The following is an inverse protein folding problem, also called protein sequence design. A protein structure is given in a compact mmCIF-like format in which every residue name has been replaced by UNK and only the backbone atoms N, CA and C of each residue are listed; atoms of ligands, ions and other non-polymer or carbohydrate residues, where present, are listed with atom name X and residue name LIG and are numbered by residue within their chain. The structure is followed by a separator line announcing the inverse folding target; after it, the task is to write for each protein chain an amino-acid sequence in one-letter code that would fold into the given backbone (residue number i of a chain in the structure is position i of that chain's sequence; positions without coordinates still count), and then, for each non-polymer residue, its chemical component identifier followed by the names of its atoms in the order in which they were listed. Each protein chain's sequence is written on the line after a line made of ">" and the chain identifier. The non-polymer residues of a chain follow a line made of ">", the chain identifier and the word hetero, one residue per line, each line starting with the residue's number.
data_IF_082302934847
#
_entry.id   IF_082302934847
#
_cell.length_a   1.000
_cell.length_b   1.000
_cell.length_c   1.000
_cell.angle_alpha   90.00
_cell.angle_beta   90.00
_cell.angle_gamma   90.00
#
_symmetry.space_group_name_H-M   'P 1'
#
loop_
_entity.id
_entity.type
_entity.pdbx_description
1 polymer ?
#
# COMPACT_ATOMS: atom_id res chain seq x y z
N UNK A 1 -27.24 -17.87 -22.93
CA UNK A 1 -26.54 -17.94 -21.61
C UNK A 1 -25.75 -17.01 -21.21
N UNK A 2 -25.67 -16.33 -20.08
CA UNK A 2 -24.59 -15.15 -19.98
C UNK A 2 -23.18 -15.69 -20.05
N UNK A 3 -22.32 -14.48 -20.60
CA UNK A 3 -20.96 -15.14 -21.45
C UNK A 3 -20.69 -15.05 -19.54
N UNK A 4 -19.93 -16.55 -18.54
CA UNK A 4 -19.42 -16.37 -17.55
C UNK A 4 -17.88 -15.95 -17.83
N UNK A 5 -17.62 -14.71 -16.62
CA UNK A 5 -16.35 -13.47 -16.74
C UNK A 5 -15.57 -14.54 -15.72
N UNK A 6 -14.26 -14.49 -16.13
CA UNK A 6 -13.08 -14.88 -15.57
C UNK A 6 -12.84 -13.69 -14.29
N UNK A 7 -12.21 -13.74 -13.40
CA UNK A 7 -11.68 -13.45 -11.43
C UNK A 7 -11.05 -11.56 -12.30
N UNK A 8 -10.25 -11.99 -13.58
CA UNK A 8 -9.80 -10.58 -14.03
C UNK A 8 -11.14 -10.01 -14.59
N UNK A 9 -11.83 -10.17 -15.40
CA UNK A 9 -13.03 -9.68 -16.43
C UNK A 9 -14.07 -9.54 -15.62
N UNK A 10 -14.28 -9.94 -14.31
CA UNK A 10 -15.38 -9.84 -13.40
C UNK A 10 -14.78 -8.55 -12.02
N UNK A 11 -13.96 -8.42 -11.92
CA UNK A 11 -12.98 -7.39 -10.84
C UNK A 11 -12.87 -6.01 -11.72
N UNK A 12 -12.97 -5.98 -12.80
CA UNK A 12 -12.78 -5.14 -14.11
C UNK A 12 -14.37 -4.80 -14.14
N UNK A 13 -15.12 -5.06 -14.69
CA UNK A 13 -16.25 -4.99 -14.70
C UNK A 13 -17.16 -4.46 -13.42
N UNK A 14 -16.99 -4.54 -12.46
CA UNK A 14 -17.12 -4.32 -10.84
C UNK A 14 -16.67 -2.60 -10.78
N UNK A 15 -15.63 -2.49 -10.85
CA UNK A 15 -15.04 -1.01 -10.00
C UNK A 15 -15.15 -0.51 -11.36
N UNK A 16 -15.47 -0.47 -12.25
CA UNK A 16 -15.84 0.34 -13.67
C UNK A 16 -17.15 0.71 -14.11
N UNK A 17 -18.04 -0.16 -13.33
CA UNK A 17 -19.17 0.55 -12.87
C UNK A 17 -20.00 -0.30 -14.53
N UNK A 18 -19.51 -1.48 -14.17
CA UNK A 18 -19.89 -2.52 -15.87
C UNK A 18 -21.25 -3.32 -15.48
N UNK A 19 -20.89 -4.66 -16.44
CA UNK A 19 -22.12 -5.47 -15.61
C UNK A 19 -21.89 -6.99 -15.31
N UNK A 20 -21.02 -7.00 -14.42
CA UNK A 20 -20.41 -8.44 -13.96
C UNK A 20 -21.47 -9.39 -13.73
N UNK A 21 -20.98 -10.85 -13.86
CA UNK A 21 -22.04 -11.68 -13.84
C UNK A 21 -22.21 -12.05 -12.02
N UNK A 22 -21.38 -11.35 -11.37
CA UNK A 22 -21.49 -11.06 -9.68
C UNK A 22 -20.54 -10.46 -9.32
N UNK A 23 -20.92 -9.47 -8.24
CA UNK A 23 -20.15 -9.12 -7.31
C UNK A 23 -18.35 -10.13 -6.98
N UNK A 24 -17.43 -9.51 -6.87
CA UNK A 24 -15.97 -10.41 -6.57
C UNK A 24 -16.60 -10.55 -4.71
N UNK A 25 -16.32 -11.68 -4.09
CA UNK A 25 -15.91 -11.28 -2.69
C UNK A 25 -14.85 -11.44 -2.42
N UNK A 26 -13.76 -10.83 -1.65
CA UNK A 26 -12.35 -11.01 -1.11
C UNK A 26 -12.28 -9.90 0.39
N UNK A 27 -13.09 -10.36 1.56
CA UNK A 27 -12.94 -9.58 2.65
C UNK A 27 -11.66 -9.76 2.89
N UNK A 28 -10.45 -9.61 2.87
CA UNK A 28 -9.62 -9.47 3.70
C UNK A 28 -9.56 -10.91 4.22
N UNK A 29 -7.62 -11.18 5.26
CA UNK A 29 -7.67 -11.98 5.81
C UNK A 29 -7.66 -11.31 7.55
N UNK A 30 -7.49 -12.08 8.54
CA UNK A 30 -8.04 -11.71 9.86
C UNK A 30 -6.20 -11.71 10.55
N UNK A 31 -5.85 -11.41 11.70
CA UNK A 31 -5.19 -10.79 12.63
C UNK A 31 -4.79 -12.15 12.98
N UNK A 32 -3.72 -12.42 13.63
CA UNK A 32 -3.58 -13.95 14.44
C UNK A 32 -4.47 -13.87 15.63
N UNK A 33 -5.11 -13.18 16.35
CA UNK A 33 -5.72 -12.87 17.67
C UNK A 33 -6.88 -13.45 17.06
N UNK A 34 -7.05 -12.34 15.97
CA UNK A 34 -8.88 -12.81 15.61
C UNK A 34 -8.61 -14.10 14.90
N UNK A 35 -7.95 -14.88 14.36
CA UNK A 35 -8.48 -16.09 13.54
C UNK A 35 -7.75 -17.17 15.03
N UNK A 36 -7.43 -16.71 16.03
CA UNK A 36 -7.48 -17.34 17.34
C UNK A 36 -8.25 -17.62 17.96
N UNK A 37 -9.03 -16.14 17.67
CA UNK A 37 -10.39 -16.37 18.58
C UNK A 37 -11.31 -17.42 17.83
N UNK A 38 -11.54 -16.99 16.38
CA UNK A 38 -11.95 -17.74 15.23
C UNK A 38 -11.76 -19.23 16.15
N UNK A 39 -10.96 -19.92 15.86
CA UNK A 39 -10.79 -21.39 16.41
C UNK A 39 -10.92 -22.00 17.60
N UNK A 40 -11.40 -20.72 18.77
CA UNK A 40 -12.15 -20.98 19.73
C UNK A 40 -13.49 -21.25 19.99
N UNK A 41 -13.81 -20.23 18.87
CA UNK A 41 -15.59 -20.15 18.85
C UNK A 41 -16.29 -21.03 17.94
N UNK A 42 -15.48 -22.38 17.18
CA UNK A 42 -16.15 -23.03 16.24
C UNK A 42 -15.30 -23.29 15.39
N UNK A 43 -14.42 -22.63 14.85
CA UNK A 43 -13.55 -22.96 13.48
C UNK A 43 -12.37 -24.25 13.51
N UNK A 44 -12.85 -25.33 13.12
CA UNK A 44 -12.06 -26.04 13.18
C UNK A 44 -10.41 -26.31 13.31
N UNK A 45 -9.66 -26.73 13.96
CA UNK A 45 -8.26 -26.40 13.67
C UNK A 45 -7.72 -26.86 12.48
N UNK A 46 -7.10 -26.54 11.55
CA UNK A 46 -6.39 -26.44 10.76
C UNK A 46 -7.33 -26.10 9.17
N UNK A 47 -8.36 -25.47 9.65
CA UNK A 47 -9.22 -25.20 8.72
C UNK A 47 -9.16 -24.05 7.88
N UNK A 48 -8.83 -24.23 6.42
CA UNK A 48 -8.73 -22.19 6.38
C UNK A 48 -9.84 -21.75 6.72
N UNK A 49 -9.72 -20.51 7.17
CA UNK A 49 -10.49 -19.47 7.25
C UNK A 49 -11.82 -18.94 6.05
N UNK A 50 -11.00 -18.82 5.15
CA UNK A 50 -11.46 -18.47 3.80
C UNK A 50 -12.30 -19.22 2.86
N UNK A 51 -11.84 -20.62 3.69
CA UNK A 51 -12.96 -21.97 2.85
C UNK A 51 -14.04 -21.85 3.31
N UNK A 52 -13.88 -21.52 4.85
CA UNK A 52 -14.82 -22.16 6.08
C UNK A 52 -15.99 -21.06 5.53
N UNK A 53 -15.68 -19.58 5.19
CA UNK A 53 -16.39 -18.30 5.18
C UNK A 53 -16.89 -18.97 3.95
N UNK A 54 -16.74 -19.75 2.81
CA UNK A 54 -17.55 -19.86 1.22
C UNK A 54 -18.50 -20.82 2.01
N UNK A 55 -18.11 -21.74 2.67
CA UNK A 55 -18.59 -22.69 2.88
C UNK A 55 -20.05 -22.06 3.40
N UNK A 56 -19.79 -21.09 4.63
CA UNK A 56 -21.14 -20.98 5.16
C UNK A 56 -22.04 -19.71 4.25
N UNK A 57 -21.06 -19.43 3.80
CA UNK A 57 -22.23 -18.49 2.70
C UNK A 57 -22.68 -19.36 1.38
N UNK A 58 -22.08 -20.79 1.44
CA UNK A 58 -22.70 -21.28 -0.03
C UNK A 58 -22.15 -21.13 -1.18
N UNK A 59 -20.63 -20.36 -1.34
CA UNK A 59 -19.94 -20.20 -2.50
C UNK A 59 -19.04 -21.27 -2.83
N UNK A 60 -18.27 -21.45 -4.14
CA UNK A 60 -17.96 -22.14 -4.34
C UNK A 60 -16.42 -21.85 -4.70
N UNK A 61 -15.37 -22.17 -4.31
CA UNK A 61 -14.17 -21.70 -4.48
C UNK A 61 -14.01 -21.66 -5.86
N UNK A 62 -13.95 -22.36 -6.47
CA UNK A 62 -13.58 -22.16 -8.30
C UNK A 62 -14.41 -20.41 -8.95
N UNK A 63 -15.44 -20.62 -7.95
CA UNK A 63 -16.28 -19.28 -8.08
C UNK A 63 -15.45 -18.15 -7.56
N UNK A 64 -14.91 -17.83 -6.36
CA UNK A 64 -14.26 -17.09 -5.83
C UNK A 64 -12.58 -16.93 -6.07
N UNK A 65 -11.91 -18.01 -6.81
CA UNK A 65 -10.45 -17.84 -6.48
C UNK A 65 -9.60 -17.70 -8.06
N UNK A 66 -8.60 -17.53 -8.36
CA UNK A 66 -8.08 -17.66 -9.40
C UNK A 66 -8.15 -19.13 -9.99
N UNK A 67 -7.98 -19.29 -11.27
CA UNK A 67 -7.99 -20.73 -11.54
C UNK A 67 -6.19 -21.00 -11.69
N UNK A 68 -5.33 -20.20 -12.66
CA UNK A 68 -4.40 -19.73 -12.57
C UNK A 68 -3.38 -19.56 -11.40
N UNK A 69 -2.28 -20.28 -11.37
CA UNK A 69 -1.15 -19.89 -10.33
C UNK A 69 -0.74 -18.13 -10.78
N UNK A 70 -0.96 -17.48 -9.11
CA UNK A 70 -1.08 -16.02 -8.83
C UNK A 70 0.27 -16.24 -8.84
N UNK A 71 1.11 -15.01 -9.65
CA UNK A 71 2.41 -14.34 -9.98
C UNK A 71 2.57 -12.98 -9.44
N UNK A 72 3.31 -12.67 -8.29
CA UNK A 72 3.60 -11.80 -8.25
C UNK A 72 4.74 -11.03 -8.75
N UNK A 73 4.53 -9.23 -9.03
CA UNK A 73 5.63 -9.12 -9.76
C UNK A 73 7.17 -8.96 -9.08
N UNK A 74 7.04 -9.06 -7.68
CA UNK A 74 7.99 -8.88 -6.87
C UNK A 74 9.26 -7.74 -6.94
N UNK A 75 8.63 -6.51 -7.48
CA UNK A 75 9.20 -5.15 -7.85
C UNK A 75 9.15 -4.56 -6.20
N UNK A 76 10.06 -4.11 -5.69
CA UNK A 76 10.19 -3.40 -4.44
C UNK A 76 10.07 -2.01 -4.60
N UNK A 77 9.56 -1.06 -4.13
CA UNK A 77 9.11 0.21 -4.20
C UNK A 77 9.65 0.51 -2.58
N UNK A 78 10.34 0.01 -1.59
CA UNK A 78 10.84 0.62 -0.77
C UNK A 78 12.23 1.01 -0.65
N UNK A 79 12.98 1.39 0.93
CA UNK A 79 14.23 2.11 0.60
C UNK A 79 15.45 0.51 0.83
N UNK A 80 16.18 0.83 -0.27
CA UNK A 80 17.36 -0.42 -0.58
C UNK A 80 19.15 0.28 -0.33
N UNK A 81 19.53 -0.14 0.41
CA UNK A 81 19.27 -0.80 1.78
C UNK A 81 18.53 0.03 2.20
N UNK A 82 17.74 -1.10 3.38
CA UNK A 82 16.99 -0.66 4.33
C UNK A 82 17.94 -0.57 5.63
N UNK A 83 17.20 0.47 7.48
CA UNK A 83 18.15 0.89 7.85
C UNK A 83 18.73 -0.65 8.62
N UNK A 84 19.57 -0.66 9.63
CA UNK A 84 19.97 -2.55 10.46
C UNK A 84 19.06 -2.32 11.68
N UNK A 85 18.11 -3.40 11.21
CA UNK A 85 16.85 -3.73 12.97
C UNK A 85 17.91 -3.67 13.98
N UNK A 86 17.61 -3.06 15.07
CA UNK A 86 18.24 -3.55 16.35
C UNK A 86 17.57 -3.47 17.50
N UNK A 87 17.65 -3.62 18.36
CA UNK A 87 17.38 -3.47 20.00
C UNK A 87 18.44 -2.78 20.45
N UNK A 88 17.46 -1.18 21.06
CA UNK A 88 18.40 -0.63 21.45
C UNK A 88 18.70 -0.79 23.29
N UNK A 89 17.36 -1.14 24.17
CA UNK A 89 16.82 -1.13 24.71
C UNK A 89 15.91 -2.11 24.88
N UNK A 90 15.79 -2.92 26.18
CA UNK A 90 14.96 -3.90 26.89
C UNK A 90 14.24 -3.49 28.50
N UNK A 91 13.42 -3.19 28.83
CA UNK A 91 12.93 -2.66 29.87
C UNK A 91 11.45 -2.84 30.15
N UNK A 92 11.27 -2.23 31.46
CA UNK A 92 9.67 -2.30 31.70
C UNK A 92 8.70 -3.06 31.01
N UNK A 93 8.74 -4.14 30.63
CA UNK A 93 8.26 -5.04 29.24
C UNK A 93 8.03 -4.20 27.83
N UNK A 94 8.82 -3.62 27.38
CA UNK A 94 8.68 -2.30 26.47
C UNK A 94 10.39 -2.89 25.67
N UNK A 95 10.51 -2.94 24.19
CA UNK A 95 11.49 -2.92 23.34
C UNK A 95 11.39 -1.50 23.24
N UNK A 96 12.53 -0.56 23.05
CA UNK A 96 13.46 0.11 22.46
C UNK A 96 13.84 -0.23 20.92
N UNK A 97 13.30 0.03 20.15
CA UNK A 97 13.89 -0.66 18.76
C UNK A 97 14.03 0.41 17.38
N UNK A 98 15.32 0.37 16.84
CA UNK A 98 15.88 1.09 15.75
C UNK A 98 15.46 0.16 14.27
N UNK A 99 14.06 0.50 13.81
CA UNK A 99 12.97 -0.32 12.64
C UNK A 99 14.07 -0.13 11.40
N UNK A 100 13.22 -1.34 10.54
CA UNK A 100 13.88 -1.12 9.50
C UNK A 100 13.73 -0.07 8.34
N UNK A 101 13.17 0.92 8.97
CA UNK A 101 13.13 2.46 7.99
C UNK A 101 13.95 3.60 8.81
N UNK A 102 14.03 2.98 10.09
CA UNK A 102 15.22 3.74 10.88
C UNK A 102 15.00 4.64 12.05
N UNK A 103 13.21 4.91 12.21
CA UNK A 103 12.58 5.04 13.13
C UNK A 103 12.92 4.47 14.38
N UNK A 104 12.80 5.09 15.68
CA UNK A 104 13.12 4.62 17.14
C UNK A 104 11.77 4.19 17.21
N UNK A 105 11.45 3.15 17.51
CA UNK A 105 9.98 2.72 18.25
C UNK A 105 9.63 2.07 18.85
N UNK A 106 8.94 1.79 19.84
CA UNK A 106 9.02 1.24 21.03
C UNK A 106 7.72 0.41 20.68
N UNK A 107 7.71 -0.98 21.20
CA UNK A 107 7.01 -2.21 21.23
C UNK A 107 6.37 -2.86 22.62
N UNK A 108 5.53 -3.34 22.95
CA UNK A 108 5.78 -4.54 23.85
C UNK A 108 6.29 -5.63 23.85
N UNK A 109 6.71 -5.91 24.79
CA UNK A 109 7.75 -7.34 24.73
C UNK A 109 6.96 -8.69 24.62
N UNK A 110 5.99 -8.32 24.48
CA UNK A 110 4.99 -9.56 23.82
C UNK A 110 5.03 -9.69 22.71
N UNK A 111 5.32 -8.95 21.69
CA UNK A 111 5.67 -8.76 20.41
C UNK A 111 7.09 -9.33 20.12
N UNK A 112 7.45 -9.91 19.09
CA UNK A 112 8.97 -9.50 18.78
C UNK A 112 9.26 -8.67 17.85
N UNK A 113 10.62 -7.73 18.13
CA UNK A 113 10.41 -6.12 17.24
C UNK A 113 10.07 -6.59 15.61
N UNK A 114 10.28 -7.53 15.20
CA UNK A 114 9.93 -7.98 13.55
C UNK A 114 8.37 -7.65 13.34
N UNK A 115 7.32 -7.84 14.22
CA UNK A 115 6.13 -7.10 14.26
C UNK A 115 6.22 -5.88 13.83
N UNK A 116 6.89 -5.19 13.99
CA UNK A 116 6.74 -3.75 13.15
C UNK A 116 6.99 -3.35 11.68
N UNK A 117 7.24 -4.52 11.14
CA UNK A 117 7.43 -5.32 9.85
C UNK A 117 6.05 -4.91 9.17
N UNK A 118 5.05 -5.29 10.01
CA UNK A 118 3.45 -5.76 8.72
C UNK A 118 2.65 -5.50 10.44
N UNK A 119 1.25 -5.78 9.71
CA UNK A 119 0.43 -6.10 10.56
C UNK A 119 0.24 -7.32 11.20
N UNK A 120 1.15 -7.98 11.42
CA UNK A 120 0.38 -9.42 11.79
C UNK A 120 -0.89 -9.52 12.90
N UNK A 121 -0.24 -8.55 13.85
CA UNK A 121 -1.35 -8.60 14.76
C UNK A 121 -1.77 -6.73 15.59
N UNK A 122 -2.25 -6.82 16.47
CA UNK A 122 -2.92 -5.68 16.96
C UNK A 122 -1.76 -4.39 17.64
N UNK A 123 -0.62 -4.64 17.56
CA UNK A 123 0.72 -4.00 17.97
C UNK A 123 0.02 -2.56 18.08
N UNK A 124 0.31 -1.80 19.44
CA UNK A 124 0.56 -0.78 19.65
C UNK A 124 1.47 -0.01 19.65
N UNK A 125 1.97 0.75 18.88
CA UNK A 125 3.50 0.99 18.43
C UNK A 125 3.48 2.95 19.06
N UNK A 126 4.43 3.05 19.47
CA UNK A 126 4.63 4.50 20.05
C UNK A 126 6.08 4.81 19.00
N UNK A 127 6.17 5.98 18.68
CA UNK A 127 7.63 6.61 18.05
C UNK A 127 8.17 7.57 19.03
N UNK A 128 9.21 7.05 19.41
CA UNK A 128 10.08 8.26 19.67
C UNK A 128 10.89 9.67 19.14
N UNK A 129 11.55 8.53 18.11
CA UNK A 129 12.25 9.58 17.19
C UNK A 129 12.13 9.00 15.38
N UNK A 130 11.97 9.72 14.26
CA UNK A 130 12.46 9.56 13.20
C UNK A 130 13.41 9.50 12.17
N UNK A 131 13.37 9.30 11.01
CA UNK A 131 14.91 9.15 10.36
C UNK A 131 15.45 10.55 9.75
N UNK A 132 14.61 11.14 9.54
CA UNK A 132 14.37 12.71 8.96
C UNK A 132 13.65 13.66 10.25
N UNK A 133 14.69 14.34 10.44
CA UNK A 133 14.41 15.52 11.41
C UNK A 133 15.51 16.80 10.84
N UNK A 134 16.14 16.67 9.82
CA UNK A 134 16.90 17.50 9.51
C UNK A 134 17.19 17.68 7.35
N UNK A 135 16.88 19.02 6.72
CA UNK A 135 17.68 18.39 5.80
C UNK A 135 18.72 17.46 5.35
N UNK A 136 19.87 17.51 6.40
CA UNK A 136 21.21 17.03 6.55
C UNK A 136 20.58 15.19 6.35
N UNK A 137 19.77 14.90 7.37
CA UNK A 137 19.37 13.75 7.38
C UNK A 137 18.37 13.44 6.34
N UNK A 138 17.93 13.78 5.25
CA UNK A 138 17.22 13.78 4.57
C UNK A 138 18.47 13.31 3.31
N UNK A 139 19.23 14.10 3.29
CA UNK A 139 20.07 13.53 1.68
C UNK A 139 21.41 12.84 2.21
N UNK A 140 21.65 12.43 3.62
CA UNK A 140 22.73 11.47 4.18
C UNK A 140 21.91 10.44 4.35
N UNK A 141 21.02 10.21 4.92
CA UNK A 141 20.28 8.80 5.18
C UNK A 141 19.33 8.47 4.56
N UNK A 142 18.69 9.28 3.80
CA UNK A 142 17.37 8.73 3.24
C UNK A 142 17.60 8.58 1.47
N UNK A 143 17.73 9.58 0.97
CA UNK A 143 17.55 9.95 -0.28
C UNK A 143 18.46 8.97 -1.48
N UNK A 144 19.46 8.71 -0.93
CA UNK A 144 20.23 7.62 -1.66
C UNK A 144 19.67 6.25 -1.78
N UNK A 145 18.68 5.99 -0.72
CA UNK A 145 18.48 4.52 -0.75
C UNK A 145 17.04 4.03 -1.42
N UNK A 146 16.52 5.29 -2.55
CA UNK A 146 16.02 5.40 -3.31
C UNK A 146 16.27 5.73 -4.44
N UNK A 147 17.56 4.59 -4.82
CA UNK A 147 17.40 5.22 -6.46
C UNK A 147 16.80 3.73 -7.52
N UNK A 148 16.12 3.78 -8.56
CA UNK A 148 14.89 3.57 -9.39
C UNK A 148 16.32 2.41 -10.62
N UNK A 149 17.02 2.35 -10.37
CA UNK A 149 18.23 1.58 -11.09
C UNK A 149 18.89 0.75 -10.19
N UNK A 150 18.67 0.84 -9.08
CA UNK A 150 19.44 -0.11 -8.02
C UNK A 150 18.70 -1.36 -8.58
N UNK A 151 20.13 -2.63 -9.01
CA UNK A 151 19.40 -4.15 -9.45
C UNK A 151 18.22 -4.86 -9.13
N UNK A 152 18.39 -4.94 -7.38
CA UNK A 152 17.61 -5.44 -6.38
C UNK A 152 16.11 -4.53 -6.58
N UNK A 153 16.14 -4.04 -7.12
CA UNK A 153 14.50 -3.43 -7.38
C UNK A 153 13.87 -4.65 -8.11
N UNK A 154 13.89 -5.33 -9.09
CA UNK A 154 13.33 -6.28 -9.56
C UNK A 154 14.02 -7.68 -9.56
N UNK A 155 13.17 -8.98 -9.12
CA UNK A 155 14.56 -10.00 -8.75
C UNK A 155 14.48 -10.19 -10.32
N UNK A 156 15.41 -11.50 -10.25
CA UNK A 156 16.52 -11.85 -11.50
C UNK A 156 15.12 -12.72 -12.40
N UNK A 157 14.19 -12.86 -12.02
CA UNK A 157 12.99 -13.98 -13.07
C UNK A 157 12.15 -12.70 -13.32
N UNK A 158 12.38 -11.37 -13.32
CA UNK A 158 10.96 -10.55 -13.49
C UNK A 158 10.59 -10.65 -14.66
N UNK A 159 11.46 -10.80 -16.07
CA UNK A 159 11.01 -10.93 -17.43
C UNK A 159 9.69 -12.11 -17.44
N UNK A 160 10.30 -13.18 -16.88
CA UNK A 160 9.77 -14.73 -16.78
C UNK A 160 8.27 -14.59 -16.34
N UNK A 161 8.09 -13.64 -15.38
CA UNK A 161 7.02 -13.25 -14.51
C UNK A 161 6.29 -12.65 -15.36
N UNK A 162 6.52 -11.78 -16.08
CA UNK A 162 5.97 -10.84 -17.21
C UNK A 162 5.49 -11.49 -18.37
N UNK A 163 5.78 -12.92 -18.49
CA UNK A 163 5.60 -13.79 -19.81
C UNK A 163 4.61 -14.69 -19.44
N UNK A 164 4.57 -15.25 -18.06
CA UNK A 164 3.61 -15.96 -17.58
C UNK A 164 2.05 -14.67 -17.17
N UNK A 165 2.28 -13.87 -16.73
CA UNK A 165 1.07 -12.46 -16.59
C UNK A 165 0.08 -12.49 -17.81
N UNK A 166 0.73 -12.49 -18.92
CA UNK A 166 0.27 -12.42 -20.13
C UNK A 166 -1.37 -13.15 -20.70
N UNK A 167 -1.13 -14.47 -20.05
CA UNK A 167 -2.06 -15.59 -20.41
C UNK A 167 -2.88 -15.49 -18.70
N UNK A 168 -3.04 -14.90 -17.38
CA UNK A 168 -4.30 -14.65 -16.51
C UNK A 168 -5.05 -14.64 -16.26
N UNK A 169 -5.52 -15.37 -15.47
CA UNK A 169 -7.31 -15.13 -15.19
C UNK A 169 -7.81 -13.94 -13.98
N UNK A 170 -6.83 -13.56 -13.80
CA UNK A 170 -7.17 -12.34 -12.43
C UNK A 170 -6.45 -11.15 -12.43
N UNK A 171 -6.96 -10.42 -11.83
CA UNK A 171 -6.18 -8.82 -11.62
C UNK A 171 -5.10 -8.76 -10.96
N UNK A 172 -3.85 -7.79 -11.77
CA UNK A 172 -2.53 -7.42 -11.61
C UNK A 172 -2.46 -6.40 -11.20
N UNK A 173 -2.01 -6.27 -10.19
CA UNK A 173 -1.57 -4.46 -9.48
C UNK A 173 -0.67 -4.90 -8.60
N UNK A 174 0.19 -3.46 -8.28
CA UNK A 174 1.06 -3.34 -7.59
C UNK A 174 0.56 -1.86 -6.09
N UNK A 175 0.95 -2.05 -4.94
CA UNK A 175 0.32 -1.04 -4.15
C UNK A 175 1.91 0.28 -4.36
N UNK A 176 1.55 1.14 -4.11
CA UNK A 176 2.66 2.35 -4.20
C UNK A 176 1.93 3.56 -3.10
N UNK A 177 3.09 3.65 -1.70
CA UNK A 177 2.68 4.85 -1.27
C UNK A 177 2.57 5.67 -1.46
N UNK A 178 1.60 6.93 -1.31
CA UNK A 178 1.16 8.22 -1.73
C UNK A 178 2.77 8.58 -1.04
N UNK A 179 2.83 10.69 -1.36
CA UNK A 179 3.38 11.02 -1.16
C UNK A 179 3.35 11.64 0.33
N UNK A 180 2.55 11.60 0.96
CA UNK A 180 2.30 12.12 2.05
C UNK A 180 2.48 11.06 3.25
N UNK A 181 1.71 9.58 2.86
CA UNK A 181 2.03 8.73 3.90
C UNK A 181 3.65 8.42 3.72
N UNK A 182 4.33 8.15 2.07
CA UNK A 182 5.80 7.65 2.22
C UNK A 182 6.65 9.25 3.27
N UNK A 183 6.31 10.23 3.15
CA UNK A 183 6.67 11.41 3.90
C UNK A 183 6.84 11.36 5.19
N UNK A 184 5.68 11.07 5.91
CA UNK A 184 4.96 10.61 7.41
C UNK A 184 5.53 9.44 7.86
N UNK A 185 6.30 8.51 7.09
CA UNK A 185 7.19 7.49 8.04
C UNK A 185 8.13 8.07 7.84
N UNK A 186 8.75 8.79 6.94
CA UNK A 186 10.27 9.18 7.09
C UNK A 186 10.48 10.65 8.24
N UNK A 187 9.45 11.47 8.34
CA UNK A 187 9.77 12.81 9.28
C UNK A 187 8.88 12.71 10.72
N UNK A 188 7.70 11.64 10.45
CA UNK A 188 6.65 11.52 11.47
C UNK A 188 5.68 12.19 11.04
N UNK A 189 4.32 12.30 11.27
CA UNK A 189 3.23 12.91 11.28
C UNK A 189 3.51 14.21 11.37
N UNK A 190 3.73 14.29 12.98
CA UNK A 190 3.30 15.84 13.61
C UNK A 190 4.37 16.71 12.71
N UNK A 191 5.88 16.49 12.91
CA UNK A 191 6.97 17.05 11.99
C UNK A 191 6.73 17.42 10.47
N UNK A 192 6.27 16.16 9.86
CA UNK A 192 5.80 16.65 8.18
C UNK A 192 4.77 17.91 8.26
N UNK A 193 3.41 17.99 9.16
CA UNK A 193 2.36 18.91 9.26
C UNK A 193 3.24 19.88 9.49
N UNK A 194 4.03 20.59 10.32
CA UNK A 194 4.98 22.00 10.75
C UNK A 194 5.50 21.99 9.57
N UNK A 195 6.70 20.88 9.28
CA UNK A 195 7.45 21.14 7.66
C UNK A 195 6.19 21.85 6.37
N UNK A 196 5.19 21.57 6.53
CA UNK A 196 4.11 21.76 5.13
C UNK A 196 3.92 23.11 5.83
N UNK A 197 4.14 23.65 6.87
CA UNK A 197 3.95 25.42 6.92
C UNK A 197 5.09 26.11 7.35
N UNK A 198 5.86 25.29 7.57
CA UNK A 198 7.47 26.20 8.00
C UNK A 198 8.49 26.19 6.98
N UNK A 199 8.55 25.18 6.13
CA UNK A 199 9.39 24.39 5.02
C UNK A 199 8.74 24.24 3.76
N UNK A 200 7.53 25.19 3.12
CA UNK A 200 6.97 24.37 2.24
C UNK A 200 7.81 23.73 0.80
N UNK A 201 8.75 24.42 0.77
CA UNK A 201 9.35 23.96 -0.86
C UNK A 201 10.41 22.72 -0.33
N UNK A 202 11.32 22.72 0.50
CA UNK A 202 11.47 21.82 0.89
C UNK A 202 10.76 20.20 1.13
N UNK A 203 9.80 20.29 1.73
CA UNK A 203 8.37 19.39 1.15
C UNK A 203 8.21 18.86 -0.10
N UNK A 204 7.68 20.17 -0.54
CA UNK A 204 7.60 19.94 -2.66
C UNK A 204 8.95 19.44 -3.26
N UNK A 205 9.72 19.29 -2.75
CA UNK A 205 11.51 18.77 -3.17
C UNK A 205 11.46 17.14 -3.13
N UNK A 206 10.88 17.49 -1.23
CA UNK A 206 10.63 15.43 -0.96
C UNK A 206 9.65 15.08 -1.93
N UNK A 207 8.35 15.46 -1.71
CA UNK A 207 7.57 14.66 -2.47
C UNK A 207 7.85 14.63 -4.26
N UNK A 208 8.10 15.42 -4.85
CA UNK A 208 8.73 15.76 -6.73
C UNK A 208 9.91 14.32 -6.25
N UNK A 209 10.62 14.58 -5.65
CA UNK A 209 11.50 13.15 -5.50
C UNK A 209 11.09 11.80 -5.21
N UNK A 210 10.04 12.01 -4.76
CA UNK A 210 9.05 10.77 -3.94
C UNK A 210 8.66 10.47 -5.55
N UNK A 211 7.48 11.26 -6.28
CA UNK A 211 6.89 10.78 -7.49
C UNK A 211 8.16 10.61 -8.81
N UNK A 212 9.58 11.39 -8.91
CA UNK A 212 10.26 10.48 -9.60
C UNK A 212 10.44 9.22 -9.64
N UNK A 213 10.48 8.87 -8.10
CA UNK A 213 11.34 7.56 -7.89
C UNK A 213 10.16 6.49 -8.09
N UNK A 214 8.94 6.73 -7.97
CA UNK A 214 8.17 6.17 -7.83
C UNK A 214 7.59 5.43 -9.80
N UNK A 215 7.21 7.11 -10.73
CA UNK A 215 7.64 6.91 -11.88
C UNK A 215 8.49 5.70 -12.33
N UNK A 216 9.54 6.44 -12.36
CA UNK A 216 10.83 5.74 -12.80
C UNK A 216 11.10 3.69 -12.64
N UNK A 217 10.92 3.48 -10.86
CA UNK A 217 10.21 1.91 -10.76
C UNK A 217 8.96 1.77 -11.73
N UNK A 218 7.94 2.39 -11.51
CA UNK A 218 6.62 1.92 -12.57
C UNK A 218 6.92 1.62 -14.29
N UNK A 219 7.95 2.32 -14.71
CA UNK A 219 7.85 2.49 -16.30
C UNK A 219 8.16 1.13 -16.53
N UNK A 220 8.87 0.53 -16.47
CA UNK A 220 9.51 -0.97 -16.91
C UNK A 220 8.13 -1.88 -16.53
N UNK A 221 7.45 -1.66 -15.45
CA UNK A 221 6.61 -2.97 -15.48
C UNK A 221 5.07 -2.14 -16.33
N UNK A 222 4.76 -1.01 -16.26
CA UNK A 222 4.00 -0.89 -17.49
C UNK A 222 4.10 -1.14 -18.83
N UNK A 223 5.57 -1.25 -19.23
CA UNK A 223 6.07 -1.70 -20.44
C UNK A 223 5.81 -2.73 -20.81
N UNK A 224 6.08 -3.75 -19.91
CA UNK A 224 5.61 -5.25 -20.14
C UNK A 224 4.85 -6.41 -19.80
N UNK A 225 3.71 -5.11 -18.85
CA UNK A 225 2.74 -5.86 -18.23
C UNK A 225 1.43 -5.18 -17.97
N UNK A 226 0.37 -5.87 -18.72
CA UNK A 226 -1.22 -5.05 -18.22
C UNK A 226 -1.67 -5.00 -17.22
N UNK A 227 -1.54 -3.63 -16.39
CA UNK A 227 -2.32 -3.79 -15.01
C UNK A 227 -3.36 -3.53 -14.94
N UNK A 228 -4.24 -4.11 -13.95
CA UNK A 228 -5.41 -3.78 -13.87
C UNK A 228 -5.64 -2.78 -12.91
N UNK A 229 -4.78 -2.31 -11.53
CA UNK A 229 -5.65 -1.81 -11.16
C UNK A 229 -4.01 -1.35 -9.94
N UNK A 230 -4.13 0.01 -10.16
CA UNK A 230 -3.02 0.26 -9.06
C UNK A 230 -3.83 0.93 -7.76
N UNK A 231 -2.90 0.63 -6.26
CA UNK A 231 -3.34 1.35 -5.36
C UNK A 231 -2.83 2.67 -4.69
N UNK A 232 -2.95 3.82 -4.65
CA UNK A 232 -2.23 4.57 -4.14
C UNK A 232 -2.44 4.21 -2.42
N UNK A 233 -1.50 3.82 -1.78
CA UNK A 233 -1.59 3.72 -0.19
C UNK A 233 -1.63 5.20 0.47
N UNK A 234 -2.20 6.18 0.83
CA UNK A 234 -2.36 7.38 1.52
C UNK A 234 -3.39 7.81 2.31
N UNK A 235 -3.41 6.85 3.53
CA UNK A 235 -3.74 7.01 4.71
C UNK A 235 -3.21 8.46 5.50
N UNK A 236 -4.26 9.40 5.09
CA UNK A 236 -4.35 11.08 5.64
C UNK A 236 -5.23 11.72 5.98
N UNK A 237 -6.75 10.27 6.32
CA UNK A 237 -7.70 10.83 7.18
C UNK A 237 -7.58 10.49 8.84
N UNK A 238 -8.01 11.25 9.38
CA UNK A 238 -8.83 10.72 11.20
C UNK A 238 -10.62 10.32 10.90
N UNK A 239 -10.78 10.41 11.76
CA UNK A 239 -12.12 9.82 11.90
C UNK A 239 -13.54 10.88 11.58
N UNK A 240 -12.96 11.92 11.80
CA UNK A 240 -13.75 13.38 11.43
C UNK A 240 -13.61 14.28 10.23
N UNK A 241 -11.96 14.21 9.65
CA UNK A 241 -11.48 15.06 9.08
C UNK A 241 -10.41 14.45 8.43
N UNK A 242 -9.48 15.46 7.55
CA UNK A 242 -8.21 15.05 6.87
C UNK A 242 -7.70 15.19 8.12
N UNK A 243 -5.97 14.66 7.93
CA UNK A 243 -4.65 15.06 8.41
C UNK A 243 -4.69 16.25 7.91
N UNK A 244 -4.44 16.66 6.84
CA UNK A 244 -4.13 18.31 5.92
C UNK A 244 -5.17 18.69 5.20
N UNK A 245 -5.18 20.12 5.65
CA UNK A 245 -6.17 20.52 4.52
C UNK A 245 -6.76 20.30 2.97
N UNK A 246 -7.73 20.36 2.57
CA UNK A 246 -8.02 20.05 0.85
C UNK A 246 -7.01 21.29 0.06
N UNK A 247 -6.74 22.58 0.58
CA UNK A 247 -5.68 22.89 -0.06
C UNK A 247 -4.36 22.45 -0.22
N UNK A 248 -3.88 22.34 0.92
CA UNK A 248 -2.68 21.38 1.40
C UNK A 248 -2.64 20.61 0.14
N UNK A 249 -3.60 19.47 0.51
CA UNK A 249 -3.72 18.05 -0.55
C UNK A 249 -3.21 18.44 -2.07
N UNK A 250 -4.39 19.92 -2.41
CA UNK A 250 -3.90 20.19 -3.54
C UNK A 250 -2.78 20.83 -4.28
N UNK A 251 -2.23 21.38 -3.35
CA UNK A 251 -0.58 22.44 -2.95
C UNK A 251 0.20 21.54 -3.37
N UNK A 252 0.31 20.19 -2.29
CA UNK A 252 1.69 19.29 -2.02
C UNK A 252 1.22 17.61 -2.85
N UNK A 253 -0.03 17.15 -3.14
CA UNK A 253 0.46 15.92 -3.23
C UNK A 253 -0.60 15.84 -4.57
N UNK A 254 -1.45 16.43 -5.30
CA UNK A 254 -2.10 16.35 -6.19
C UNK A 254 -1.20 16.68 -7.50
N UNK A 255 -0.71 17.67 -7.76
CA UNK A 255 0.46 17.03 -8.95
C UNK A 255 1.31 15.64 -9.17
N UNK A 256 1.90 15.01 -7.89
CA UNK A 256 1.94 13.70 -8.17
C UNK A 256 0.84 12.58 -8.36
N UNK A 257 -0.56 13.16 -7.73
CA UNK A 257 -1.57 11.94 -8.32
C UNK A 257 -1.75 12.12 -9.86
N UNK A 258 -1.58 13.13 -10.30
CA UNK A 258 -2.00 13.59 -11.33
C UNK A 258 -1.15 13.07 -12.65
N UNK A 259 0.17 13.12 -12.34
CA UNK A 259 1.48 12.51 -12.99
C UNK A 259 1.26 10.96 -13.24
N UNK A 260 1.21 10.15 -11.82
CA UNK A 260 0.72 8.81 -11.93
C UNK A 260 0.28 8.55 -12.52
N UNK A 261 -1.26 8.58 -12.40
CA UNK A 261 -2.55 8.72 -13.01
C UNK A 261 -2.90 8.72 -14.70
N UNK A 262 -1.45 9.82 -15.17
CA UNK A 262 -1.33 9.95 -16.86
C UNK A 262 -0.78 8.88 -16.99
N UNK A 263 0.79 8.27 -16.13
CA UNK A 263 1.60 7.36 -16.77
C UNK A 263 1.05 6.28 -16.92
N UNK A 264 0.08 6.00 -15.54
CA UNK A 264 -1.18 4.29 -15.88
C UNK A 264 -2.12 4.46 -16.90
N UNK A 265 -2.74 5.83 -17.53
CA UNK A 265 -3.67 5.96 -18.18
C UNK A 265 -2.68 5.38 -19.35
N UNK A 266 -1.67 5.97 -20.07
CA UNK A 266 -1.04 5.88 -20.99
C UNK A 266 -0.41 4.06 -20.90
N UNK A 267 -0.34 3.45 -20.28
CA UNK A 267 -0.50 1.96 -20.26
C UNK A 267 -1.56 1.41 -20.37
N UNK A 268 -2.75 1.83 -20.24
CA UNK A 268 -3.91 1.08 -20.13
C UNK A 268 -4.75 0.51 -18.90
N UNK A 269 -4.00 1.22 -17.94
CA UNK A 269 -3.99 0.33 -16.85
C UNK A 269 -5.91 1.28 -16.59
N UNK A 270 -7.26 0.24 -16.23
CA UNK A 270 -8.35 0.63 -15.82
C UNK A 270 -8.29 1.27 -14.56
N UNK A 271 -7.95 0.64 -13.79
CA UNK A 271 -8.13 1.34 -12.36
C UNK A 271 -6.93 1.93 -11.09
N UNK A 272 -7.09 3.02 -10.89
CA UNK A 272 -6.27 3.42 -9.85
C UNK A 272 -7.09 3.36 -7.97
N UNK A 273 -7.00 2.95 -7.30
CA UNK A 273 -7.54 2.58 -6.43
C UNK A 273 -6.59 3.98 -5.45
N UNK A 274 -7.22 4.68 -4.62
CA UNK A 274 -6.90 5.72 -3.68
C UNK A 274 -7.38 4.52 -1.91
N UNK A 275 -5.87 4.44 -0.98
CA UNK A 275 -6.46 3.74 -0.08
C UNK A 275 -5.70 4.38 0.97
N UNK A 276 -7.06 4.67 1.90
CA UNK A 276 -7.34 6.47 3.30
C UNK A 276 -8.18 5.88 3.87
N UNK A 277 -7.89 5.40 5.26
CA UNK A 277 -9.10 5.12 6.38
C UNK A 277 -9.39 6.35 6.88
N UNK A 278 -10.92 6.69 7.81
CA UNK A 278 -11.31 7.30 8.06
C UNK A 278 -12.22 8.88 6.95
N UNK A 279 -12.23 9.97 7.57
CA UNK A 279 -13.24 10.69 6.73
C UNK A 279 -12.49 11.16 5.62
N UNK A 280 -12.85 10.66 4.36
CA UNK A 280 -12.13 11.08 2.92
C UNK A 280 -12.78 11.50 2.55
N UNK A 281 -14.41 12.29 2.73
CA UNK A 281 -15.43 12.97 1.59
C UNK A 281 -14.58 14.10 1.34
N UNK A 282 -14.02 15.21 1.86
CA UNK A 282 -13.19 16.49 1.53
C UNK A 282 -11.77 16.01 0.84
N UNK A 283 -11.58 14.92 0.42
CA UNK A 283 -10.29 14.57 -0.28
C UNK A 283 -10.91 13.97 -1.82
N UNK A 284 -12.28 13.33 -1.48
CA UNK A 284 -12.94 12.50 -3.03
C UNK A 284 -12.72 13.64 -4.36
N UNK A 285 -12.35 14.78 -4.05
CA UNK A 285 -13.02 15.88 -4.83
C UNK A 285 -11.70 15.66 -5.89
N UNK A 286 -10.90 16.14 -5.15
CA UNK A 286 -9.57 15.98 -5.56
C UNK A 286 -9.39 14.86 -6.20
N UNK A 287 -8.89 13.87 -5.55
CA UNK A 287 -8.59 12.49 -6.33
C UNK A 287 -9.31 12.07 -7.57
N UNK A 288 -10.81 12.40 -7.81
CA UNK A 288 -12.13 12.20 -8.92
C UNK A 288 -10.77 13.57 -9.94
N UNK A 289 -10.67 14.46 -9.78
CA UNK A 289 -9.65 15.66 -10.34
C UNK A 289 -8.68 14.87 -10.97
N UNK A 290 -7.97 14.22 -10.37
CA UNK A 290 -6.26 13.54 -10.53
C UNK A 290 -6.65 12.33 -11.34
N UNK A 291 -8.10 11.75 -11.78
CA UNK A 291 -8.77 10.79 -12.75
C UNK A 291 -8.13 9.29 -11.66
N UNK A 292 -8.53 9.29 -10.64
CA UNK A 292 -8.20 8.19 -9.62
C UNK A 292 -9.79 8.25 -9.42
N UNK A 293 -10.41 6.57 -9.76
CA UNK A 293 -12.01 6.14 -10.02
C UNK A 293 -11.90 4.87 -9.13
N UNK A 294 -10.92 4.45 -8.18
CA UNK A 294 -11.60 3.51 -6.67
C UNK A 294 -11.07 4.40 -5.71
N UNK A 295 -11.56 3.56 -4.28
CA UNK A 295 -11.40 4.41 -3.16
C UNK A 295 -11.33 3.18 -2.26
N UNK A 296 -10.47 2.67 -1.55
CA UNK A 296 -10.70 1.74 -0.47
C UNK A 296 -9.76 2.48 1.11
N UNK A 297 -10.45 1.60 2.29
CA UNK A 297 -11.93 1.48 2.79
C UNK A 297 -13.13 2.59 2.32
N UNK A 298 -13.79 1.80 2.76
CA UNK A 298 -15.39 2.91 2.78
C UNK A 298 -15.67 2.98 4.11
N UNK A 299 -15.47 3.81 5.49
CA UNK A 299 -15.89 3.24 6.32
C UNK A 299 -16.91 4.29 7.00
#
# INVERSE_FOLDING_TARGET
>A
MGKFLNSRERFCETLLFGKPDRVPFNPGGPRESTLSAWHRQGLPEGDDHYEALLDILGMKREEALPQKPVVNLGVDFRMIPRFEEKVLEHKDGHYIVQDWMGAITEISDKYDYTYIRSAKDFVTRKWHRFPVETHEDWDKKMKWRYDPNSPSRYPEDFESRCELLKDRDYPIGFNVNGPFWQLRESCGLKNLCMLMIEDPEWVKEMVSFWTDFVSRVMAPILDKVEVDCVVICEDMAYKDHSMISPEMARGFLFPTYRRWVKDLRESDCPIVSMDSDGYINELIPIWIEAGINCCEPME
#
